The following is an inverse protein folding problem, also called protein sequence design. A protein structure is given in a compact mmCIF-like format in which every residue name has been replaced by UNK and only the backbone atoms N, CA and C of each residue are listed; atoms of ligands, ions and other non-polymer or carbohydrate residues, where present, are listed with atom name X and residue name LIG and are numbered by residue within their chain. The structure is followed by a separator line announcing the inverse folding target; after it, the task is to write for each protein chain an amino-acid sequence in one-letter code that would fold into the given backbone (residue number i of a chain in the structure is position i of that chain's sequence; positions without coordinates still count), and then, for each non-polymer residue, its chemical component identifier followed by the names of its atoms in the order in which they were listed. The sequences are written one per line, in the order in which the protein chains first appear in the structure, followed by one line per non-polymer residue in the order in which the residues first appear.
data_IF_650024449490
#
_entry.id   IF_650024449490
#
_cell.length_a   1.000
_cell.length_b   1.000
_cell.length_c   1.000
_cell.angle_alpha   90.00
_cell.angle_beta   90.00
_cell.angle_gamma   90.00
#
_symmetry.space_group_name_H-M   'P 1'
#
loop_
_entity.id
_entity.type
_entity.pdbx_description
1 polymer ?
#
# COMPACT_ATOMS: atom_id res chain seq x y z
N UNK A 1 14.71 26.91 -3.28
CA UNK A 1 14.19 25.87 -3.21
C UNK A 1 12.90 25.41 -2.11
N UNK A 2 11.91 25.80 -2.62
CA UNK A 2 11.20 25.70 -0.83
C UNK A 2 10.11 24.21 -0.93
N UNK A 3 10.73 23.49 0.01
CA UNK A 3 10.33 21.82 -0.10
C UNK A 3 8.94 22.05 0.73
N UNK A 4 7.84 21.86 0.08
CA UNK A 4 6.54 21.78 0.47
C UNK A 4 6.89 21.20 1.90
N UNK A 5 6.40 21.55 3.21
CA UNK A 5 6.25 20.77 4.56
C UNK A 5 5.11 19.55 4.42
N UNK A 6 4.04 19.84 3.52
CA UNK A 6 3.50 18.95 4.01
C UNK A 6 3.34 17.84 2.82
N UNK A 7 5.05 17.66 1.40
CA UNK A 7 5.35 16.76 1.08
C UNK A 7 6.13 15.47 2.03
N UNK A 8 5.43 14.42 2.27
CA UNK A 8 5.90 13.30 3.16
C UNK A 8 7.68 12.62 1.80
N UNK A 9 8.38 12.39 3.07
CA UNK A 9 9.26 11.83 2.36
C UNK A 9 9.32 10.43 2.23
N UNK A 10 9.76 9.95 1.08
CA UNK A 10 9.70 8.40 0.91
C UNK A 10 10.97 7.62 0.87
N UNK A 11 11.23 6.61 1.79
CA UNK A 11 12.53 6.50 1.76
C UNK A 11 12.26 4.94 2.20
N UNK A 12 12.91 4.03 1.50
CA UNK A 12 13.21 2.44 2.18
C UNK A 12 13.33 2.00 3.66
N UNK A 13 12.23 1.01 3.79
CA UNK A 13 12.40 0.69 5.37
C UNK A 13 13.80 0.29 5.69
N UNK A 14 13.82 0.43 7.09
CA UNK A 14 15.20 -1.05 7.54
C UNK A 14 14.40 -1.27 9.05
N UNK A 15 15.24 -1.78 9.47
CA UNK A 15 14.80 -2.87 10.69
C UNK A 15 14.45 -1.94 11.56
N UNK A 16 15.01 -0.91 11.70
CA UNK A 16 14.62 0.62 12.90
C UNK A 16 13.03 0.42 12.53
N UNK A 17 12.31 0.80 11.08
CA UNK A 17 11.12 0.70 11.08
C UNK A 17 9.76 0.04 11.71
N UNK A 18 10.52 -1.44 11.52
CA UNK A 18 9.52 -2.85 11.77
C UNK A 18 8.68 -2.60 12.70
N UNK A 19 9.18 -2.11 14.01
CA UNK A 19 7.62 -1.82 14.99
C UNK A 19 6.99 -0.94 14.65
N UNK A 20 7.34 0.19 13.98
CA UNK A 20 6.22 1.68 13.38
C UNK A 20 5.09 1.13 12.12
N UNK A 21 5.84 -0.05 11.46
CA UNK A 21 5.01 -1.13 10.28
C UNK A 21 4.33 -1.74 10.89
N UNK A 22 4.71 -2.20 11.34
CA UNK A 22 3.82 -3.38 12.25
C UNK A 22 2.58 -2.66 12.90
N UNK A 23 2.73 -1.68 14.05
CA UNK A 23 1.63 -1.07 14.74
C UNK A 23 0.81 -0.46 13.72
N UNK A 24 1.50 0.37 12.20
CA UNK A 24 0.25 0.75 11.32
C UNK A 24 -0.54 -0.02 11.11
N UNK A 25 -0.20 -1.44 10.83
CA UNK A 25 -0.78 -2.79 10.02
C UNK A 25 -1.87 -2.99 11.19
N UNK A 26 -1.62 -3.40 12.55
CA UNK A 26 -2.23 -3.93 13.44
C UNK A 26 -3.54 -2.89 13.48
N UNK A 27 -3.20 -1.31 13.84
CA UNK A 27 -4.06 -0.35 13.49
C UNK A 27 -5.29 -0.18 12.73
N UNK A 28 -5.05 -0.87 11.33
CA UNK A 28 -5.74 -0.69 10.23
C UNK A 28 -6.28 -1.96 10.12
N UNK A 29 -6.12 -2.86 10.49
CA UNK A 29 -7.08 -4.26 11.52
C UNK A 29 -6.34 -5.56 9.86
N UNK A 30 -4.94 -4.92 10.21
CA UNK A 30 -4.63 -6.24 9.04
C UNK A 30 -3.44 -7.67 10.20
N UNK A 31 -3.59 -7.55 11.07
CA UNK A 31 -2.98 -7.83 12.05
C UNK A 31 -1.30 -8.05 11.57
N UNK A 32 -0.72 -9.41 11.84
CA UNK A 32 0.61 -9.41 11.61
C UNK A 32 0.78 -9.77 10.01
N UNK A 33 2.02 -8.87 9.91
CA UNK A 33 2.39 -9.57 7.93
C UNK A 33 3.41 -10.30 8.02
N UNK A 34 3.37 -11.15 6.96
CA UNK A 34 4.23 -12.01 6.59
C UNK A 34 5.89 -11.12 6.15
N UNK A 35 6.74 -11.44 6.54
CA UNK A 35 8.47 -11.50 6.07
C UNK A 35 8.33 -11.35 4.74
N UNK A 36 7.67 -10.57 3.75
CA UNK A 36 8.02 -10.86 2.44
C UNK A 36 8.26 -9.31 1.65
N UNK A 37 8.70 -9.36 0.36
CA UNK A 37 8.75 -7.93 -0.51
C UNK A 37 9.34 -7.04 0.24
N UNK A 38 9.39 -5.45 -0.26
CA UNK A 38 10.25 -4.73 0.27
C UNK A 38 9.03 -3.63 0.59
N UNK A 39 9.67 -2.99 2.08
CA UNK A 39 9.11 -1.80 2.42
C UNK A 39 9.39 -0.55 2.13
N UNK A 40 8.33 0.40 1.71
CA UNK A 40 8.52 1.60 2.22
C UNK A 40 7.56 2.62 2.73
N UNK A 41 8.97 3.60 3.84
CA UNK A 41 7.83 4.15 4.09
C UNK A 41 8.30 6.01 3.88
N UNK A 42 6.70 6.55 4.34
CA UNK A 42 6.72 7.87 4.49
C UNK A 42 6.74 8.67 5.78
N UNK A 43 7.71 9.28 5.42
CA UNK A 43 7.87 10.58 6.67
C UNK A 43 7.37 11.74 6.51
N UNK A 44 6.57 12.33 7.35
CA UNK A 44 5.97 13.89 7.88
C UNK A 44 6.42 14.17 9.16
N UNK A 45 7.83 15.55 9.04
CA UNK A 45 8.37 15.87 9.72
C UNK A 45 8.84 15.07 11.22
N UNK A 46 9.86 14.20 10.35
CA UNK A 46 10.73 13.01 10.92
C UNK A 46 9.75 11.79 11.85
N UNK A 47 8.44 11.96 11.33
CA UNK A 47 7.31 10.80 11.69
C UNK A 47 7.06 10.05 10.27
N UNK A 48 6.72 8.63 11.01
CA UNK A 48 6.54 7.64 9.77
C UNK A 48 4.92 7.60 10.14
N UNK A 49 4.12 8.32 8.60
CA UNK A 49 2.42 8.34 8.45
C UNK A 49 2.42 7.59 7.98
N UNK A 50 2.81 6.38 7.56
CA UNK A 50 2.77 5.43 6.28
C UNK A 50 3.32 4.70 5.50
N UNK A 51 3.21 3.61 4.85
CA UNK A 51 4.17 2.38 4.70
C UNK A 51 3.01 1.70 3.48
N UNK A 52 4.18 1.45 2.16
CA UNK A 52 3.44 0.74 0.87
C UNK A 52 4.78 -0.78 1.12
N UNK A 53 4.28 -1.80 0.45
CA UNK A 53 5.10 -2.79 0.23
C UNK A 53 4.99 -3.44 -0.77
N UNK A 54 6.07 -3.90 -1.47
CA UNK A 54 5.80 -4.69 -2.77
C UNK A 54 6.05 -5.90 -2.70
N UNK A 55 5.60 -6.28 -3.03
CA UNK A 55 5.96 -7.92 -3.33
C UNK A 55 6.06 -8.45 -4.85
N UNK A 56 6.92 -9.19 -5.23
CA UNK A 56 7.05 -9.52 -6.78
C UNK A 56 6.25 -11.31 -6.39
N UNK A 57 5.34 -11.06 -7.51
CA UNK A 57 4.75 -12.93 -7.94
C UNK A 57 4.53 -13.16 -9.18
N UNK A 58 4.85 -13.99 -9.96
CA UNK A 58 4.55 -14.69 -11.14
C UNK A 58 5.27 -13.51 -12.42
N UNK A 59 6.35 -12.71 -11.97
CA UNK A 59 6.93 -11.48 -12.38
C UNK A 59 6.34 -10.13 -12.07
N UNK A 60 5.27 -10.18 -11.65
CA UNK A 60 4.84 -8.94 -11.48
C UNK A 60 4.85 -7.66 -10.26
N UNK A 61 4.56 -7.12 -10.01
CA UNK A 61 4.60 -6.21 -8.95
C UNK A 61 3.80 -6.08 -8.24
N UNK A 62 3.54 -6.22 -7.21
CA UNK A 62 2.46 -6.11 -6.35
C UNK A 62 2.50 -5.01 -5.21
N UNK A 63 1.17 -4.07 -5.25
CA UNK A 63 1.43 -3.17 -3.89
C UNK A 63 0.10 -3.94 -2.65
N UNK A 64 1.27 -4.64 -1.41
CA UNK A 64 0.57 -5.95 -0.85
C UNK A 64 0.70 -5.31 1.21
N UNK A 65 0.47 -4.64 1.64
CA UNK A 65 -0.43 -3.53 1.48
C UNK A 65 0.04 -2.22 1.37
N UNK A 66 -0.81 -1.25 1.26
CA UNK A 66 -0.20 0.26 1.56
C UNK A 66 -1.34 0.49 2.75
N UNK A 67 -0.79 1.37 3.90
CA UNK A 67 -1.06 1.61 5.11
C UNK A 67 -0.97 3.29 5.25
N UNK A 68 -1.85 4.02 5.63
CA UNK A 68 -1.71 5.62 5.82
C UNK A 68 -2.13 5.53 7.02
N UNK A 69 -1.12 6.53 8.17
CA UNK A 69 -2.18 7.04 9.50
C UNK A 69 -3.52 7.72 8.97
N UNK A 70 -4.15 7.20 9.91
CA UNK A 70 -5.68 7.71 9.41
C UNK A 70 -5.49 9.57 9.81
N UNK A 71 -4.52 9.89 10.88
CA UNK A 71 -4.08 11.39 11.51
C UNK A 71 -3.65 11.70 9.66
N UNK A 72 -3.07 11.02 9.30
CA UNK A 72 -2.25 11.92 8.37
C UNK A 72 -2.72 11.46 6.70
N UNK A 73 -4.12 11.23 7.00
CA UNK A 73 -4.85 11.26 5.29
C UNK A 73 -4.92 12.59 4.48
N UNK A 74 -4.98 13.21 4.92
CA UNK A 74 -5.49 14.57 4.49
C UNK A 74 -3.72 15.21 3.38
N UNK A 75 -2.67 14.57 3.95
CA UNK A 75 -1.50 14.96 3.72
C UNK A 75 -1.08 14.49 2.21
N UNK A 76 -1.91 13.81 1.56
CA UNK A 76 -1.44 12.99 0.88
C UNK A 76 -0.72 12.21 0.47
N UNK A 77 -0.51 11.57 1.33
CA UNK A 77 0.74 10.33 1.89
C UNK A 77 0.54 8.99 1.22
N UNK A 78 -1.08 8.26 0.92
CA UNK A 78 -1.46 7.23 0.05
C UNK A 78 -1.02 7.49 -1.66
N UNK A 79 -0.78 9.04 -2.08
CA UNK A 79 -0.80 9.45 -3.27
C UNK A 79 0.91 9.11 -3.76
N UNK A 80 1.68 9.80 -2.42
CA UNK A 80 3.13 9.61 -2.72
C UNK A 80 3.42 8.51 -2.84
N UNK A 81 3.30 7.64 -2.00
CA UNK A 81 3.48 5.80 -1.50
C UNK A 81 3.37 5.33 -2.93
N UNK A 82 1.99 5.78 -3.72
CA UNK A 82 2.04 4.76 -5.19
C UNK A 82 2.74 5.43 -5.84
N UNK A 83 2.39 6.96 -6.24
CA UNK A 83 3.71 7.30 -7.18
C UNK A 83 4.90 7.34 -7.03
N UNK A 84 6.11 7.07 -5.50
CA UNK A 84 7.14 6.44 -5.76
C UNK A 84 7.55 5.53 -5.93
N UNK A 85 6.80 4.16 -5.73
CA UNK A 85 6.20 3.09 -6.25
C UNK A 85 6.48 2.52 -7.37
N UNK A 86 5.18 3.36 -8.46
CA UNK A 86 5.53 3.59 -9.73
C UNK A 86 6.87 3.70 -10.66
N UNK A 87 7.25 4.64 -9.58
CA UNK A 87 8.40 5.58 -10.57
C UNK A 87 9.80 4.29 -10.06
N UNK A 88 9.82 3.57 -9.43
CA UNK A 88 10.71 2.39 -8.64
C UNK A 88 10.21 1.25 -9.35
N UNK A 89 9.72 0.78 -9.88
CA UNK A 89 8.82 -0.52 -10.10
C UNK A 89 8.18 -0.56 -11.75
N UNK A 90 7.62 0.52 -12.30
CA UNK A 90 6.73 0.63 -13.32
C UNK A 90 4.97 -0.25 -12.51
N UNK A 91 4.51 -0.55 -13.64
CA UNK A 91 3.33 -1.35 -13.21
C UNK A 91 2.83 -1.65 -12.17
N UNK A 92 2.11 -1.41 -11.12
CA UNK A 92 1.59 -1.90 -10.16
C UNK A 92 0.13 -2.91 -10.20
N UNK A 93 -0.01 -4.30 -9.36
CA UNK A 93 -1.03 -4.68 -9.17
C UNK A 93 -1.46 -4.52 -7.75
N UNK A 94 -3.02 -4.91 -7.36
CA UNK A 94 -3.46 -4.51 -5.86
C UNK A 94 -4.67 -4.68 -6.12
N UNK A 95 -4.88 -5.46 -4.55
CA UNK A 95 -6.85 -5.53 -4.58
C UNK A 95 -7.13 -4.70 -3.83
N UNK A 96 -7.56 -4.08 -4.04
CA UNK A 96 -8.41 -2.66 -3.42
C UNK A 96 -9.66 -3.17 -2.41
N UNK A 97 -9.50 -2.69 -1.60
CA UNK A 97 -10.70 -2.55 -0.79
C UNK A 97 -11.81 -1.78 -1.12
N UNK A 98 -13.21 -2.37 -1.27
CA UNK A 98 -14.39 -1.45 -1.77
C UNK A 98 -14.85 0.36 -1.22
N UNK A 99 -14.50 -0.08 -0.02
CA UNK A 99 -14.29 1.86 -0.56
C UNK A 99 -13.11 2.92 -0.53
N UNK A 100 -11.90 1.58 -0.97
CA UNK A 100 -10.79 2.67 -1.52
C UNK A 100 -10.99 3.10 -2.81
N UNK A 101 -11.72 2.23 -3.29
CA UNK A 101 -12.03 2.39 -4.45
C UNK A 101 -11.74 3.79 -5.69
N UNK A 102 -12.62 4.60 -5.02
CA UNK A 102 -12.84 6.32 -5.58
C UNK A 102 -10.81 6.84 -5.60
N UNK A 103 -10.36 6.25 -4.10
CA UNK A 103 -8.92 7.32 -4.07
C UNK A 103 -7.98 6.47 -5.63
N UNK A 104 -8.47 5.13 -6.01
CA UNK A 104 -7.65 4.45 -6.87
C UNK A 104 -8.25 4.98 -8.26
N UNK A 105 -9.01 5.12 -8.01
CA UNK A 105 -10.12 5.57 -9.40
C UNK A 105 -9.27 7.06 -9.73
N UNK A 106 -9.44 7.57 -8.79
CA UNK A 106 -8.82 9.62 -9.35
C UNK A 106 -7.25 9.12 -9.43
N UNK A 107 -6.47 8.38 -8.87
CA UNK A 107 -4.85 8.24 -8.74
C UNK A 107 -5.08 7.79 -10.40
N UNK A 108 -5.83 7.11 -11.29
CA UNK A 108 -5.77 6.67 -12.64
C UNK A 108 -5.31 5.51 -12.53
N UNK A 109 -5.57 4.65 -11.46
CA UNK A 109 -6.02 3.15 -11.22
C UNK A 109 -6.81 2.48 -12.24
N UNK A 110 -6.77 1.60 -12.94
CA UNK A 110 -7.27 0.94 -13.45
C UNK A 110 -8.22 -0.52 -12.73
N UNK A 111 -9.43 -0.87 -13.22
CA UNK A 111 -10.01 -2.20 -13.13
C UNK A 111 -9.37 -3.36 -14.05
N UNK A 112 -9.22 -4.64 -13.10
CA UNK A 112 -8.52 -5.50 -13.83
C UNK A 112 -9.09 -7.31 -13.78
N UNK A 113 -9.36 -7.96 -14.26
CA UNK A 113 -9.83 -9.12 -13.90
C UNK A 113 -9.84 -9.84 -12.68
N UNK A 114 -10.21 -10.87 -11.78
CA UNK A 114 -9.65 -11.47 -10.79
C UNK A 114 -8.40 -12.11 -11.06
N UNK A 115 -8.82 -12.82 -12.66
CA UNK A 115 -7.48 -14.15 -13.39
C UNK A 115 -6.67 -13.33 -13.32
N UNK A 116 -6.52 -11.99 -13.33
CA UNK A 116 -4.90 -11.30 -13.61
C UNK A 116 -4.28 -11.45 -12.26
N UNK A 117 -4.80 -11.39 -11.16
CA UNK A 117 -4.18 -11.04 -9.83
C UNK A 117 -3.69 -12.73 -9.40
N UNK A 118 -2.04 -12.70 -9.11
CA UNK A 118 -1.55 -14.20 -8.41
C UNK A 118 -2.44 -14.97 -7.48
N UNK A 119 -2.39 -16.06 -7.35
CA UNK A 119 -3.27 -16.42 -6.70
C UNK A 119 -2.43 -16.68 -4.74
N UNK A 120 -0.81 -16.44 -5.10
CA UNK A 120 0.02 -16.42 -3.83
C UNK A 120 -0.31 -15.30 -3.33
N UNK A 121 -1.13 -13.89 -3.65
CA UNK A 121 -1.83 -12.40 -2.86
C UNK A 121 -2.90 -13.32 -2.15
N UNK A 122 -3.74 -13.90 -2.51
CA UNK A 122 -5.05 -13.92 -1.90
C UNK A 122 -5.06 -15.04 -0.68
N UNK A 123 -3.80 -15.12 -0.31
CA UNK A 123 -3.93 -15.94 1.46
C UNK A 123 -4.11 -14.81 2.17
N UNK A 124 -3.88 -13.63 2.35
CA UNK A 124 -4.29 -12.65 3.60
C UNK A 124 -5.18 -11.98 3.22
N UNK A 125 -5.76 -11.98 2.47
CA UNK A 125 -7.49 -12.32 2.53
C UNK A 125 -8.05 -13.21 2.65
N UNK A 126 -7.94 -14.58 2.43
CA UNK A 126 -8.69 -15.41 3.11
C UNK A 126 -8.30 -15.96 4.12
N UNK A 127 -7.63 -15.12 5.08
CA UNK A 127 -7.68 -15.25 6.78
C UNK A 127 -7.93 -14.32 7.11
N UNK A 128 -8.37 -12.91 6.61
CA UNK A 128 -9.37 -11.72 6.85
C UNK A 128 -10.39 -11.64 7.21
N UNK A 129 -10.74 -10.98 8.73
CA UNK A 129 -11.95 -11.44 9.22
C UNK A 129 -13.06 -10.64 8.33
N UNK A 130 -12.48 -9.54 7.54
CA UNK A 130 -13.57 -8.85 6.76
C UNK A 130 -14.01 -9.37 5.69
N UNK A 131 -13.20 -10.49 5.27
CA UNK A 131 -13.53 -11.09 3.49
C UNK A 131 -14.72 -11.12 2.93
N UNK A 132 -15.65 -11.44 3.81
CA UNK A 132 -16.99 -11.47 3.17
C UNK A 132 -17.60 -9.69 2.57
N UNK A 133 -17.16 -8.38 3.62
CA UNK A 133 -18.00 -8.04 3.41
C UNK A 133 -16.60 -6.58 2.98
N UNK A 134 -15.49 -7.05 2.74
CA UNK A 134 -14.76 -5.91 1.74
C UNK A 134 -14.71 -5.84 0.51
N UNK A 135 -15.83 -6.54 -0.24
CA UNK A 135 -15.83 -6.18 -1.52
C UNK A 135 -14.84 -5.96 -2.41
N UNK A 136 -13.82 -6.31 -2.53
CA UNK A 136 -12.48 -6.06 -2.58
C UNK A 136 -12.38 -5.97 -4.18
N UNK A 137 -11.54 -5.50 -4.82
CA UNK A 137 -11.84 -4.52 -6.72
C UNK A 137 -10.14 -4.88 -7.11
N UNK A 138 -9.83 -6.01 -7.83
CA UNK A 138 -8.52 -5.60 -8.41
C UNK A 138 -7.91 -4.95 -9.61
N UNK A 139 -7.07 -4.56 -9.30
CA UNK A 139 -7.13 -3.27 -9.95
C UNK A 139 -5.42 -3.06 -10.51
N UNK A 140 -4.54 -2.42 -11.16
CA UNK A 140 -3.42 -1.85 -11.84
C UNK A 140 -2.89 -0.22 -12.16
N UNK A 141 -2.22 0.05 -11.73
CA UNK A 141 -1.46 1.26 -11.92
C UNK A 141 -0.56 1.23 -12.55
N UNK A 142 -0.81 1.67 -13.76
CA UNK A 142 0.01 1.55 -14.95
C UNK A 142 1.00 3.00 -15.26
#
# INVERSE_FOLDING_TARGET
MTCDPSTPTIREATQQDAAAIARLAEDAGMGTLTPRGTSYVALSEGRIVGFIRIVKAEGDRYVSPIVVDPQARRLGVGRALMQDARARYGALLFVARGPAVPFYTALGCEQVERERISPDLGEDCDTCPDFAACRHVPMIYR
#
